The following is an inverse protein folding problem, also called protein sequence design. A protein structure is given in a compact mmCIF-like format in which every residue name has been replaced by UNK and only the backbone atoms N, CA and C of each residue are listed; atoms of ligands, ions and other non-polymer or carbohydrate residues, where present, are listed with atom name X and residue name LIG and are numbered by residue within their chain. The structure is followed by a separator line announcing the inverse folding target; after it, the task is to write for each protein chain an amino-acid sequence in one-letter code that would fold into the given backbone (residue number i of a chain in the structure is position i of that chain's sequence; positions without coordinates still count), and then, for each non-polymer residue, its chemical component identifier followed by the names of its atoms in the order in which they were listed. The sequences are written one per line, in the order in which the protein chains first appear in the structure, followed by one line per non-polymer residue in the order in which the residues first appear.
data_IF_403623105594
#
_entry.id   IF_403623105594
#
_cell.length_a   1.000
_cell.length_b   1.000
_cell.length_c   1.000
_cell.angle_alpha   90.00
_cell.angle_beta   90.00
_cell.angle_gamma   90.00
#
_symmetry.space_group_name_H-M   'P 1'
#
loop_
_entity.id
_entity.type
_entity.pdbx_description
1 polymer ?
#
# COMPACT_ATOMS: atom_id res chain seq x y z
N UNK A 1 17.68 -28.01 1.63
CA UNK A 1 17.39 -26.81 1.02
C UNK A 1 16.46 -25.84 1.62
N UNK A 2 17.42 -24.50 1.63
CA UNK A 2 16.48 -23.43 2.44
C UNK A 2 15.19 -23.28 2.59
N UNK A 3 14.60 -22.92 3.44
CA UNK A 3 13.32 -22.43 3.16
C UNK A 3 13.19 -21.20 2.34
N UNK A 4 12.13 -20.89 1.82
CA UNK A 4 11.81 -19.71 0.52
C UNK A 4 11.83 -18.76 1.87
N UNK A 5 12.34 -17.24 1.54
CA UNK A 5 12.70 -16.01 1.99
C UNK A 5 11.53 -15.72 1.81
N UNK A 6 10.45 -14.89 2.82
CA UNK A 6 9.54 -14.20 2.11
C UNK A 6 9.79 -12.53 2.62
N UNK A 7 10.09 -11.32 1.54
CA UNK A 7 9.74 -10.38 2.19
C UNK A 7 8.60 -9.46 2.95
N UNK A 8 8.65 -8.91 4.10
CA UNK A 8 7.58 -8.35 4.72
C UNK A 8 7.79 -7.02 5.10
N UNK A 9 6.90 -6.45 5.33
CA UNK A 9 6.81 -4.99 5.95
C UNK A 9 5.15 -4.43 6.51
N UNK A 10 5.24 -3.98 7.18
CA UNK A 10 4.12 -3.67 8.08
C UNK A 10 4.25 -2.32 9.00
N UNK A 11 3.27 -1.49 8.42
CA UNK A 11 3.42 0.09 9.64
C UNK A 11 1.70 0.52 9.66
N UNK A 12 1.26 0.89 10.50
CA UNK A 12 0.00 1.90 11.52
C UNK A 12 0.22 2.94 11.78
N UNK A 13 -0.27 4.22 10.40
CA UNK A 13 0.30 5.28 10.58
C UNK A 13 -1.43 6.11 10.27
N UNK A 14 -1.47 7.46 11.22
CA UNK A 14 -2.71 8.15 11.08
C UNK A 14 -2.64 9.08 9.61
N UNK A 15 -3.47 9.43 9.32
CA UNK A 15 -3.77 9.72 7.86
C UNK A 15 -4.39 11.64 8.61
N UNK A 16 -3.51 12.30 8.06
CA UNK A 16 -4.18 13.50 8.16
C UNK A 16 -5.44 13.92 7.54
N UNK A 17 -6.15 14.89 7.51
CA UNK A 17 -7.44 15.24 6.75
C UNK A 17 -6.66 15.38 5.67
N UNK A 18 -7.39 15.41 4.73
CA UNK A 18 -7.10 15.93 2.96
C UNK A 18 -5.37 16.10 2.76
N UNK A 19 -4.28 15.11 3.28
CA UNK A 19 -3.46 15.33 3.27
C UNK A 19 -2.67 13.97 2.57
N UNK A 20 -2.12 14.00 1.17
CA UNK A 20 -1.73 12.64 0.84
C UNK A 20 -0.51 12.36 1.42
N UNK A 21 -0.27 10.68 1.67
CA UNK A 21 0.42 10.09 2.49
C UNK A 21 1.29 9.13 2.13
N UNK A 22 2.23 9.35 1.15
CA UNK A 22 3.24 7.78 0.92
C UNK A 22 4.05 6.98 1.59
N UNK A 23 3.56 5.77 1.08
CA UNK A 23 4.42 4.83 1.80
C UNK A 23 5.41 4.15 0.77
N UNK A 24 6.59 3.72 1.33
CA UNK A 24 7.48 2.86 -0.15
C UNK A 24 7.60 1.88 1.09
N UNK A 25 7.24 0.86 0.00
CA UNK A 25 6.79 -0.53 0.76
C UNK A 25 8.41 -1.44 -0.25
N UNK A 26 9.08 -1.98 0.61
CA UNK A 26 10.60 -2.70 0.03
C UNK A 26 10.01 -4.10 -0.45
N UNK A 27 9.99 -3.61 -1.76
CA UNK A 27 10.01 -5.19 -2.09
C UNK A 27 11.10 -5.89 -2.67
N UNK A 28 11.79 -5.25 -3.06
CA UNK A 28 13.39 -5.92 -3.11
C UNK A 28 13.32 -6.91 -3.69
N UNK A 29 12.60 -6.85 -5.26
CA UNK A 29 13.12 -7.42 -6.38
C UNK A 29 11.78 -8.76 -5.98
N UNK A 30 10.72 -9.14 -5.13
CA UNK A 30 10.02 -10.20 -5.25
C UNK A 30 9.01 -9.66 -6.99
N UNK A 31 9.05 -11.19 -7.18
CA UNK A 31 7.83 -11.10 -8.13
C UNK A 31 6.54 -11.47 -8.27
N UNK A 32 6.26 -11.77 -6.67
CA UNK A 32 4.91 -12.22 -5.99
C UNK A 32 4.88 -11.38 -4.80
N UNK A 33 3.81 -10.27 -4.62
CA UNK A 33 3.86 -9.54 -3.63
C UNK A 33 2.75 -9.06 -3.53
N UNK A 34 1.79 -8.82 -2.10
CA UNK A 34 0.65 -8.64 -1.91
C UNK A 34 0.67 -7.80 -0.94
N UNK A 35 -0.21 -6.38 -0.72
CA UNK A 35 -0.35 -5.60 -0.02
C UNK A 35 -1.76 -5.37 0.09
N UNK A 36 -1.95 -5.32 1.75
CA UNK A 36 -3.40 -5.31 2.35
C UNK A 36 -3.07 -3.78 2.63
N UNK A 37 -4.29 -3.23 2.65
CA UNK A 37 -4.53 -1.84 3.26
C UNK A 37 -5.84 -1.90 4.45
N UNK A 38 -5.91 -1.66 5.65
CA UNK A 38 -7.12 -1.80 6.75
C UNK A 38 -6.91 -0.36 7.44
N UNK A 39 -8.28 0.23 7.18
CA UNK A 39 -9.19 1.32 7.56
C UNK A 39 -9.10 1.37 9.02
N UNK A 40 -8.24 1.23 10.21
CA UNK A 40 -8.45 0.81 11.31
C UNK A 40 -9.30 2.06 12.38
N UNK A 41 -9.36 3.39 11.61
CA UNK A 41 -10.09 4.00 11.79
C UNK A 41 -11.37 3.91 12.30
N UNK A 42 -12.62 4.88 13.03
CA UNK A 42 -13.66 3.98 13.88
C UNK A 42 -14.70 4.94 12.93
N UNK A 43 -14.30 5.85 12.44
CA UNK A 43 -15.95 6.74 11.01
C UNK A 43 -15.66 7.08 10.18
N UNK A 44 -14.19 7.58 9.47
CA UNK A 44 -13.66 8.51 8.35
C UNK A 44 -13.33 7.14 7.45
N UNK A 45 -13.68 7.00 6.18
CA UNK A 45 -12.81 6.61 5.13
C UNK A 45 -11.69 6.73 4.74
N UNK A 46 -11.19 5.95 3.96
CA UNK A 46 -10.17 5.95 3.14
C UNK A 46 -10.59 6.46 1.45
N UNK A 47 -10.31 8.18 1.31
CA UNK A 47 -11.06 8.41 0.02
C UNK A 47 -10.42 8.34 -1.26
N UNK A 48 -9.17 8.25 -1.26
CA UNK A 48 -8.38 8.03 -2.67
C UNK A 48 -7.02 7.03 -2.24
N UNK A 49 -6.19 6.16 -3.34
CA UNK A 49 -5.15 5.57 -3.16
C UNK A 49 -4.92 5.80 -4.41
N UNK A 50 -3.38 5.57 -4.55
CA UNK A 50 -2.66 5.38 -5.79
C UNK A 50 -1.73 4.45 -5.41
N UNK A 51 -0.68 3.84 -6.73
CA UNK A 51 0.43 3.25 -6.06
C UNK A 51 1.01 3.53 -7.48
N UNK A 52 2.53 3.89 -7.00
CA UNK A 52 3.69 3.65 -8.10
C UNK A 52 4.64 2.78 -7.72
N UNK A 53 5.43 2.36 -8.86
CA UNK A 53 6.65 1.31 -8.85
C UNK A 53 7.81 1.98 -9.02
N UNK A 54 9.10 1.44 -8.42
CA UNK A 54 10.57 1.97 -8.47
C UNK A 54 11.65 0.44 -8.95
N UNK A 55 11.93 0.42 -10.04
CA UNK A 55 12.61 -0.41 -10.34
C UNK A 55 14.25 -0.58 -9.30
N UNK A 56 14.91 0.82 -9.69
CA UNK A 56 15.77 0.93 -8.31
C UNK A 56 16.15 1.50 -6.66
N UNK A 57 14.67 2.43 -6.99
CA UNK A 57 14.20 3.00 -5.82
C UNK A 57 14.29 4.28 -6.00
N UNK A 58 14.69 4.97 -6.92
CA UNK A 58 15.20 6.93 -7.42
C UNK A 58 13.75 7.26 -8.00
N UNK A 59 13.67 6.72 -9.10
CA UNK A 59 12.72 6.96 -10.53
C UNK A 59 11.37 6.02 -10.15
N UNK A 60 10.16 6.41 -9.98
CA UNK A 60 9.04 6.12 -9.55
C UNK A 60 7.96 5.92 -11.20
N UNK A 61 6.92 4.72 -11.45
CA UNK A 61 6.09 4.86 -12.83
C UNK A 61 5.48 6.02 -12.45
N UNK A 62 4.39 6.58 -13.43
CA UNK A 62 3.20 7.41 -13.01
C UNK A 62 2.11 6.82 -11.85
N UNK A 63 1.53 7.34 -10.62
CA UNK A 63 0.95 7.00 -10.09
C UNK A 63 -0.40 5.99 -10.53
N UNK A 64 -0.30 5.01 -10.18
CA UNK A 64 -2.15 4.58 -10.67
C UNK A 64 -2.66 4.73 -10.11
N UNK A 65 -4.09 5.03 -9.81
CA UNK A 65 -5.21 5.15 -9.22
C UNK A 65 -5.77 3.64 -8.87
N UNK A 66 -6.38 3.19 -7.31
CA UNK A 66 -6.92 2.30 -6.79
C UNK A 66 -8.00 2.53 -7.03
N UNK A 67 -8.95 2.42 -7.94
CA UNK A 67 -10.68 2.79 -7.58
C UNK A 67 -11.47 1.88 -7.03
N UNK A 68 -11.17 0.32 -7.38
CA UNK A 68 -11.71 -1.13 -6.76
C UNK A 68 -11.50 -1.24 -5.19
N UNK A 69 -12.66 -0.53 -4.33
CA UNK A 69 -12.67 -0.87 -2.89
C UNK A 69 -12.36 0.53 -2.52
N UNK A 70 -12.51 1.27 -3.06
CA UNK A 70 -12.18 2.73 -2.38
C UNK A 70 -13.24 3.65 -2.76
N UNK A 71 -13.88 4.39 -1.83
CA UNK A 71 -13.69 4.85 -0.40
C UNK A 71 -14.04 3.75 0.17
N UNK A 72 -12.71 2.93 1.23
CA UNK A 72 -12.13 2.43 2.12
C UNK A 72 -12.91 2.88 3.32
N UNK A 73 -13.88 2.07 3.22
CA UNK A 73 -14.71 2.15 5.10
C UNK A 73 -13.69 2.14 6.27
N UNK A 74 -14.33 2.67 7.26
CA UNK A 74 -13.82 2.26 8.78
C UNK A 74 -13.91 0.93 9.26
N UNK A 75 -12.66 0.31 10.16
CA UNK A 75 -12.96 -1.24 10.01
C UNK A 75 -13.22 -2.23 9.00
N UNK A 76 -12.51 -1.52 8.06
CA UNK A 76 -12.57 -2.49 6.46
C UNK A 76 -11.26 -2.68 6.01
N UNK A 77 -10.73 -3.97 5.26
CA UNK A 77 -9.84 -4.08 4.40
C UNK A 77 -9.76 -4.26 2.98
N UNK A 78 -8.75 -3.51 2.40
CA UNK A 78 -8.75 -3.57 0.86
C UNK A 78 -7.68 -4.80 0.67
N UNK A 79 -7.67 -5.87 0.50
CA UNK A 79 -6.88 -6.92 0.35
C UNK A 79 -6.74 -7.04 -1.33
N UNK A 80 -7.33 -6.21 -2.27
CA UNK A 80 -7.03 -6.26 -3.89
C UNK A 80 -5.89 -5.84 -4.37
N UNK A 81 -4.92 -5.17 -3.77
CA UNK A 81 -3.73 -4.36 -4.39
C UNK A 81 -2.76 -5.89 -4.42
N UNK A 82 -2.40 -6.20 -5.34
CA UNK A 82 -1.36 -7.47 -5.19
C UNK A 82 -0.49 -6.76 -6.65
N UNK A 83 0.41 -7.11 -6.17
CA UNK A 83 1.67 -6.51 -6.85
C UNK A 83 1.63 -7.70 -8.37
N UNK A 84 1.82 -6.78 -9.69
CA UNK A 84 1.99 -7.42 -10.75
C UNK A 84 3.13 -8.05 -10.75
N UNK A 85 3.47 -8.96 -11.54
CA UNK A 85 4.32 -9.79 -11.88
C UNK A 85 5.87 -9.38 -12.44
N UNK A 86 6.31 -7.77 -12.27
CA UNK A 86 7.63 -6.82 -12.35
C UNK A 86 8.32 -6.81 -11.31
N UNK A 87 9.44 -7.66 -11.30
CA UNK A 87 9.81 -7.44 -10.17
C UNK A 87 10.13 -5.59 -9.77
N UNK A 88 10.25 -5.42 -8.72
CA UNK A 88 10.60 -3.94 -8.38
C UNK A 88 11.60 -3.33 -7.29
N UNK A 89 12.41 -2.82 -7.16
CA UNK A 89 12.60 -2.88 -5.26
C UNK A 89 11.62 -1.91 -4.67
N UNK A 90 10.94 -0.86 -4.60
CA UNK A 90 10.06 -0.21 -4.19
C UNK A 90 8.75 -0.14 -4.59
N UNK A 91 7.76 -0.11 -3.97
CA UNK A 91 6.45 0.46 -4.52
C UNK A 91 5.92 1.31 -3.38
N UNK A 92 5.56 2.78 -4.35
CA UNK A 92 4.84 3.85 -3.21
C UNK A 92 3.17 3.62 -3.66
N UNK A 93 3.06 3.53 -2.24
CA UNK A 93 1.30 3.56 -2.19
C UNK A 93 1.19 4.75 -1.26
N UNK A 94 -0.32 5.66 -2.16
CA UNK A 94 -0.60 7.09 -1.58
C UNK A 94 -1.74 7.22 -0.86
N UNK A 95 -2.25 7.52 0.29
CA UNK A 95 -3.27 7.59 0.68
C UNK A 95 -3.88 8.75 1.20
N UNK A 96 -5.00 8.92 0.89
CA UNK A 96 -5.57 10.38 1.52
C UNK A 96 -6.90 9.71 2.23
N UNK A 97 -7.12 10.55 3.13
CA UNK A 97 -8.53 10.56 3.88
C UNK A 97 -9.17 11.60 4.21
N UNK A 98 -10.19 12.22 3.35
CA UNK A 98 -10.50 13.81 3.61
C UNK A 98 -10.76 14.38 4.76
N UNK A 99 -11.25 13.06 5.51
CA UNK A 99 -11.59 14.06 6.84
C UNK A 99 -10.27 12.84 8.08
N UNK A 100 -9.31 12.47 7.78
CA UNK A 100 -8.49 11.53 8.39
C UNK A 100 -8.81 10.81 9.31
N UNK A 101 -7.99 9.37 9.10
CA UNK A 101 -8.18 8.03 9.96
C UNK A 101 -6.54 7.28 9.81
N UNK A 102 -6.80 6.32 10.31
CA UNK A 102 -5.37 5.52 10.69
C UNK A 102 -5.55 4.31 9.83
N UNK A 103 -4.59 4.20 9.18
CA UNK A 103 -4.56 2.70 8.77
C UNK A 103 -3.35 2.04 8.58
N UNK A 104 -3.38 0.24 8.98
CA UNK A 104 -2.22 -0.36 8.66
C UNK A 104 -2.20 -1.21 7.42
N UNK A 105 -0.68 -1.24 6.68
CA UNK A 105 -0.43 -1.67 5.88
C UNK A 105 0.67 -2.85 6.02
N UNK A 106 0.29 -3.65 5.44
CA UNK A 106 0.59 -5.44 5.76
C UNK A 106 1.39 -5.73 4.44
N UNK A 107 2.67 -6.05 4.41
CA UNK A 107 2.80 -6.54 2.71
C UNK A 107 3.77 -7.60 2.91
N UNK A 108 3.40 -9.02 2.20
CA UNK A 108 4.58 -10.04 1.92
C UNK A 108 4.56 -9.99 0.54
N UNK A 109 5.52 -10.74 0.18
CA UNK A 109 6.27 -10.81 -1.04
C UNK A 109 7.18 -12.06 -1.14
N UNK A 110 7.70 -12.92 -2.37
CA UNK A 110 8.47 -13.82 -2.92
C UNK A 110 8.89 -13.68 -3.88
#
# INVERSE_FOLDING_TARGET
MPSPTYQQFSVTTALSAGVATAFDIPINGCTNWTVIVRNTGATNPVTAATIAVSALGTLFSAAAAITTGIPLAAGTSLDTIVGSLQPCLTARLTLTSASGTTVSIEMVGS
#
